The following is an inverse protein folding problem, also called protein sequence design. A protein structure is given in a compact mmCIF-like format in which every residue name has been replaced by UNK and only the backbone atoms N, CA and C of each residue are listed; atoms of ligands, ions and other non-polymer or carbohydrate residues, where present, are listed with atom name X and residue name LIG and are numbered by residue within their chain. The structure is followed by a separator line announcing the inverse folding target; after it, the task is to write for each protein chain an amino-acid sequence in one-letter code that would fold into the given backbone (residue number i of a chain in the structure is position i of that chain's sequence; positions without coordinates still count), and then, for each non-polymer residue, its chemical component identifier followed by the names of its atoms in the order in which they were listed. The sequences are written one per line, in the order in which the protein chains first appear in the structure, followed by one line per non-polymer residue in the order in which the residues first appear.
data_IF_826688540745
#
_entry.id   IF_826688540745
#
_cell.length_a   1.000
_cell.length_b   1.000
_cell.length_c   1.000
_cell.angle_alpha   90.00
_cell.angle_beta   90.00
_cell.angle_gamma   90.00
#
_symmetry.space_group_name_H-M   'P 1'
#
loop_
_entity.id
_entity.type
_entity.pdbx_description
1 polymer ?
#
# COMPACT_ATOMS: atom_id res chain seq x y z
N UNK A 1 17.47 14.86 -8.03
CA UNK A 1 16.04 13.86 -9.57
C UNK A 1 15.10 14.52 -8.55
N UNK A 2 13.89 14.91 -9.41
CA UNK A 2 12.45 15.70 -9.19
C UNK A 2 11.50 14.48 -9.13
N UNK A 3 10.65 14.63 -8.91
CA UNK A 3 9.29 13.93 -9.15
C UNK A 3 8.70 13.87 -10.62
N UNK A 4 9.03 12.82 -11.55
CA UNK A 4 8.35 12.90 -13.02
C UNK A 4 7.11 12.50 -12.91
N UNK A 5 5.97 12.98 -13.48
CA UNK A 5 4.60 13.01 -14.08
C UNK A 5 4.41 11.69 -14.17
N UNK A 6 4.24 10.71 -14.08
CA UNK A 6 3.43 9.69 -14.63
C UNK A 6 2.18 9.20 -14.91
N UNK A 7 1.61 8.79 -16.29
CA UNK A 7 0.53 8.32 -16.29
C UNK A 7 -0.24 7.28 -15.59
N UNK A 8 -1.56 7.33 -15.28
CA UNK A 8 -1.94 6.18 -14.45
C UNK A 8 -2.33 5.25 -15.11
N UNK A 9 -1.16 4.13 -16.35
CA UNK A 9 -1.15 3.30 -16.81
C UNK A 9 -0.56 2.11 -15.94
N UNK A 10 -0.48 0.90 -16.53
CA UNK A 10 0.23 0.00 -15.92
C UNK A 10 1.84 0.05 -16.69
N UNK A 11 2.75 0.18 -15.95
CA UNK A 11 3.86 0.22 -16.03
C UNK A 11 4.68 -1.45 -16.80
N UNK A 12 5.01 -1.17 -17.88
CA UNK A 12 5.15 -2.19 -18.46
C UNK A 12 6.67 -2.66 -18.10
N UNK A 13 8.01 -1.95 -17.73
CA UNK A 13 9.00 -2.43 -17.43
C UNK A 13 9.13 -2.93 -15.90
N UNK A 14 9.54 -3.88 -15.94
CA UNK A 14 9.61 -5.03 -14.49
C UNK A 14 10.05 -4.10 -13.31
N UNK A 15 11.34 -3.49 -13.95
CA UNK A 15 12.19 -3.31 -12.81
C UNK A 15 11.53 -1.49 -12.13
N UNK A 16 10.92 -0.83 -12.72
CA UNK A 16 10.69 0.29 -12.50
C UNK A 16 8.83 -0.05 -11.84
N UNK A 17 8.23 -0.64 -12.07
CA UNK A 17 7.22 -1.71 -11.54
C UNK A 17 7.73 -2.29 -10.46
N UNK A 18 8.30 -2.82 -10.19
CA UNK A 18 8.59 -3.03 -8.62
C UNK A 18 9.23 -2.43 -8.05
N UNK A 19 10.55 -0.70 -8.06
CA UNK A 19 10.58 0.38 -7.78
C UNK A 19 9.40 1.03 -7.06
N UNK A 20 8.17 1.24 -8.01
CA UNK A 20 7.47 1.64 -8.33
C UNK A 20 6.41 1.37 -7.06
N UNK A 21 6.05 -0.43 -7.04
CA UNK A 21 5.08 -0.76 -6.33
C UNK A 21 6.04 -0.47 -4.59
N UNK A 22 7.27 -0.91 -4.74
CA UNK A 22 7.32 -0.98 -3.41
C UNK A 22 7.62 0.90 -2.56
N UNK A 23 7.87 1.68 -3.87
CA UNK A 23 6.96 2.98 -2.94
C UNK A 23 6.07 3.79 -3.02
N UNK A 24 5.16 3.22 -3.68
CA UNK A 24 3.86 3.26 -3.71
C UNK A 24 3.09 2.67 -2.28
N UNK A 25 3.44 1.41 -2.30
CA UNK A 25 3.01 0.61 -1.33
C UNK A 25 3.66 1.14 0.32
N UNK A 26 4.68 1.40 0.73
CA UNK A 26 4.87 2.13 1.28
C UNK A 26 4.31 3.74 1.51
N UNK A 27 4.05 4.54 0.95
CA UNK A 27 3.17 5.28 0.76
C UNK A 27 1.60 5.62 1.17
N UNK A 28 1.09 4.49 0.63
CA UNK A 28 -0.08 4.48 1.13
C UNK A 28 -0.36 3.42 2.27
N UNK A 29 0.51 2.69 2.84
CA UNK A 29 0.39 2.68 4.31
C UNK A 29 0.90 3.24 5.03
N UNK A 30 1.66 4.03 5.12
CA UNK A 30 1.81 5.25 5.73
C UNK A 30 0.65 6.24 5.69
N UNK A 31 0.16 6.69 4.67
CA UNK A 31 -1.15 7.18 4.92
C UNK A 31 -2.48 6.87 5.48
N UNK A 32 -2.26 5.48 5.44
CA UNK A 32 -3.46 4.79 6.26
C UNK A 32 -3.22 4.46 7.35
N UNK A 33 -1.93 4.74 8.14
CA UNK A 33 -1.76 4.70 9.23
C UNK A 33 -2.00 6.21 9.64
N UNK A 34 -1.69 7.48 9.25
CA UNK A 34 -1.87 8.63 9.50
C UNK A 34 -3.30 9.19 9.86
N UNK A 35 -3.95 8.76 8.68
CA UNK A 35 -6.08 8.76 8.72
C UNK A 35 -5.97 7.70 10.20
N UNK A 36 -6.06 6.34 10.16
CA UNK A 36 -6.06 6.04 11.79
C UNK A 36 -6.26 6.68 12.74
N UNK A 37 -4.45 7.45 13.03
CA UNK A 37 -4.26 8.37 14.18
C UNK A 37 -5.07 9.46 14.07
N UNK A 38 -4.95 9.84 13.59
CA UNK A 38 -5.67 11.58 13.13
C UNK A 38 -7.51 11.93 13.56
N UNK A 39 -7.52 10.47 12.48
CA UNK A 39 -9.12 10.35 12.69
C UNK A 39 -10.04 9.67 13.80
N UNK A 40 -9.41 8.91 14.55
CA UNK A 40 -9.59 7.87 15.13
C UNK A 40 -10.34 6.65 14.71
N UNK A 41 -10.27 6.56 13.28
CA UNK A 41 -10.83 5.35 12.50
C UNK A 41 -10.26 4.02 12.08
N UNK A 42 -10.88 3.16 12.15
CA UNK A 42 -10.72 1.92 12.04
C UNK A 42 -10.36 1.45 10.56
N UNK A 43 -8.68 1.43 9.99
CA UNK A 43 -8.84 1.41 8.60
C UNK A 43 -7.94 0.10 8.54
N UNK A 44 -7.78 -1.00 7.41
CA UNK A 44 -7.07 -2.04 6.77
C UNK A 44 -7.04 -1.76 5.74
N UNK A 45 -6.09 -2.49 5.10
CA UNK A 45 -5.40 -2.32 3.77
C UNK A 45 -4.45 -3.36 3.55
N UNK A 46 -5.10 -4.67 2.11
CA UNK A 46 -4.43 -5.28 1.98
C UNK A 46 -3.86 -5.34 0.54
N UNK A 47 -2.56 -6.09 -0.15
CA UNK A 47 -1.95 -6.01 -1.22
C UNK A 47 -1.31 -6.77 -1.41
N UNK A 48 -1.46 -7.75 -2.66
CA UNK A 48 -1.04 -8.89 -3.29
C UNK A 48 -0.19 -8.55 -3.64
N UNK A 49 1.13 -8.92 -3.40
CA UNK A 49 2.26 -8.78 -5.11
C UNK A 49 1.99 -10.23 -6.02
N UNK A 50 2.44 -9.60 -7.39
CA UNK A 50 2.39 -10.48 -8.55
C UNK A 50 3.26 -11.60 -8.16
N UNK A 51 3.82 -11.84 -7.04
CA UNK A 51 4.81 -12.93 -6.66
C UNK A 51 4.13 -13.48 -5.03
N UNK A 52 2.65 -13.38 -5.00
CA UNK A 52 1.99 -14.05 -4.57
C UNK A 52 2.31 -13.32 -2.22
N UNK A 53 2.89 -12.73 -2.55
CA UNK A 53 3.36 -12.00 -1.44
C UNK A 53 1.81 -10.75 -0.69
N UNK A 54 1.62 -11.34 0.21
CA UNK A 54 0.61 -10.55 0.98
C UNK A 54 1.42 -9.52 2.05
N UNK A 55 0.99 -8.44 1.72
CA UNK A 55 1.39 -7.12 2.51
C UNK A 55 0.15 -6.83 2.92
N UNK A 56 0.24 -6.46 4.36
CA UNK A 56 -1.19 -6.08 4.88
C UNK A 56 -0.55 -5.12 6.37
N UNK A 57 -2.02 -4.02 6.63
CA UNK A 57 -1.80 -3.43 7.47
C UNK A 57 -3.25 -3.04 8.23
N UNK A 58 -3.65 -3.09 9.17
CA UNK A 58 -4.45 -3.09 10.47
C UNK A 58 -4.40 -2.33 11.40
N UNK A 59 -4.99 -0.89 11.53
CA UNK A 59 -4.92 -0.77 12.86
C UNK A 59 -5.65 -0.62 13.78
N UNK A 60 -6.52 -1.83 14.03
CA UNK A 60 -6.68 -2.22 15.49
C UNK A 60 -6.97 -3.88 14.98
N UNK A 61 -7.06 -4.71 16.03
CA UNK A 61 -7.13 -6.10 16.54
C UNK A 61 -8.83 -6.55 16.02
N UNK A 62 -9.93 -5.78 15.80
CA UNK A 62 -11.09 -5.88 15.67
C UNK A 62 -11.25 -6.46 14.38
N UNK A 63 -10.36 -6.08 13.02
CA UNK A 63 -10.28 -6.24 11.72
C UNK A 63 -9.32 -7.80 11.60
N UNK A 64 -9.63 -8.64 12.88
CA UNK A 64 -8.45 -9.86 12.60
C UNK A 64 -9.32 -11.37 12.32
N UNK A 65 -10.40 -10.55 11.92
CA UNK A 65 -11.33 -11.54 10.73
C UNK A 65 -11.26 -11.26 9.21
N UNK A 66 -10.16 -10.28 9.23
CA UNK A 66 -9.52 -10.37 7.53
C UNK A 66 -8.57 -11.45 7.29
N UNK A 67 -8.04 -12.15 8.31
CA UNK A 67 -7.31 -13.12 8.23
C UNK A 67 -7.68 -14.46 7.25
N UNK A 68 -7.40 -14.69 6.59
CA UNK A 68 -7.83 -15.81 5.11
C UNK A 68 -7.84 -17.26 6.13
#
# INVERSE_FOLDING_TARGET
MGRKKVEIKRIQEKSCRQVAFCKRRKGLLKKAKEVSILCDVDVAAVIFSNSGRLYQFSSTNRLFFISV
#
